data_IF_965910315761
#
_entry.id   IF_965910315761
#
_cell.length_a   1.000
_cell.length_b   1.000
_cell.length_c   1.000
_cell.angle_alpha   90.00
_cell.angle_beta   90.00
_cell.angle_gamma   90.00
#
_symmetry.space_group_name_H-M   'P 1'
#
loop_
_entity.id
_entity.type
_entity.pdbx_description
1 polymer ?
#
# COMPACT_ATOMS: atom_id res chain seq x y z
N UNK A 1 7.84 0.45 -13.15
CA UNK A 1 9.31 0.32 -12.39
C UNK A 1 8.09 0.42 -11.17
N UNK A 2 9.02 -0.50 -10.00
CA UNK A 2 8.49 -0.15 -8.55
C UNK A 2 9.43 1.62 -8.37
N UNK A 3 8.70 2.16 -7.78
CA UNK A 3 9.22 3.31 -7.07
C UNK A 3 9.15 3.83 -5.71
N UNK A 4 9.75 3.36 -4.68
CA UNK A 4 9.05 4.44 -3.72
C UNK A 4 8.98 5.61 -3.25
N UNK A 5 7.53 5.39 -2.77
CA UNK A 5 7.02 6.91 -2.37
C UNK A 5 7.01 7.50 -0.61
N UNK A 6 7.06 8.67 -0.56
CA UNK A 6 6.24 9.00 0.83
C UNK A 6 5.23 9.52 0.62
N UNK A 7 5.39 10.17 1.87
CA UNK A 7 3.60 11.01 2.04
C UNK A 7 3.50 12.20 1.44
N UNK A 8 4.31 12.80 1.35
CA UNK A 8 4.27 13.94 0.09
C UNK A 8 3.94 13.97 -1.57
N UNK A 9 4.42 12.35 -1.65
CA UNK A 9 4.57 11.86 -3.30
C UNK A 9 2.95 11.71 -3.62
N UNK A 10 2.14 10.82 -2.59
CA UNK A 10 0.68 10.27 -2.84
C UNK A 10 -0.04 10.40 -1.35
N UNK A 11 -0.47 11.33 -0.66
CA UNK A 11 -0.40 11.89 0.74
C UNK A 11 -1.71 10.35 1.01
N UNK A 12 -3.39 10.36 -0.02
CA UNK A 12 -3.97 9.71 0.10
C UNK A 12 -3.59 8.12 0.28
N UNK A 13 -3.02 7.56 -0.88
CA UNK A 13 -2.46 5.98 -0.82
C UNK A 13 -1.40 5.80 0.59
N UNK A 14 -0.47 6.56 1.03
CA UNK A 14 0.27 6.87 2.20
C UNK A 14 -0.40 7.15 4.05
N UNK A 15 -1.47 7.72 3.78
CA UNK A 15 -2.60 7.96 5.04
C UNK A 15 -3.24 6.22 4.82
N UNK A 16 -3.83 5.64 3.88
CA UNK A 16 -4.76 4.18 3.97
C UNK A 16 -3.40 3.58 4.67
N UNK A 17 -2.52 3.41 4.26
CA UNK A 17 -1.21 2.28 4.49
C UNK A 17 -1.39 2.48 6.09
N UNK A 18 -0.84 3.51 6.32
CA UNK A 18 -0.45 4.18 7.71
C UNK A 18 -1.95 4.04 8.46
N UNK A 19 -2.79 3.61 8.49
CA UNK A 19 -4.39 3.84 8.95
C UNK A 19 -4.53 2.32 9.45
N UNK A 20 -4.45 1.57 8.00
CA UNK A 20 -4.31 0.13 8.02
C UNK A 20 -2.90 -0.50 9.35
N UNK A 21 -1.96 -0.05 8.83
CA UNK A 21 -0.81 -0.01 9.71
C UNK A 21 -0.49 -0.55 10.85
N UNK A 22 -1.63 0.72 11.59
CA UNK A 22 -2.17 1.28 12.87
C UNK A 22 -3.00 0.47 13.36
N UNK A 23 -4.09 0.21 12.28
CA UNK A 23 -5.37 -1.05 13.06
C UNK A 23 -4.45 -2.46 13.24
N UNK A 24 -3.67 -2.71 12.50
CA UNK A 24 -2.89 -4.03 12.20
C UNK A 24 -2.09 -4.04 13.60
N UNK A 25 -1.74 -3.00 14.35
CA UNK A 25 -0.42 -3.02 14.77
C UNK A 25 1.08 -3.13 14.76
N UNK A 26 1.21 -3.05 13.49
CA UNK A 26 2.21 -3.01 12.73
C UNK A 26 3.27 -1.72 12.22
N UNK A 27 4.55 -1.64 12.45
CA UNK A 27 5.48 -0.81 11.62
C UNK A 27 4.72 -0.45 10.38
N UNK A 28 4.89 1.18 10.35
CA UNK A 28 4.93 1.44 8.70
C UNK A 28 5.18 0.78 7.98
N UNK A 29 4.87 -0.21 6.64
CA UNK A 29 5.36 -0.58 5.99
C UNK A 29 5.72 0.25 4.79
N UNK A 30 7.45 -0.09 4.14
CA UNK A 30 7.65 1.06 2.88
C UNK A 30 6.45 0.68 1.57
N UNK A 31 6.15 2.20 1.47
CA UNK A 31 5.18 1.84 0.12
C UNK A 31 5.39 1.92 -1.46
N UNK A 32 5.08 1.83 -2.11
CA UNK A 32 5.82 2.00 -3.73
C UNK A 32 4.54 1.93 -4.44
N UNK A 33 4.90 2.33 -6.14
CA UNK A 33 3.99 2.41 -6.43
C UNK A 33 4.45 1.80 -8.15
N UNK A 34 4.25 1.04 -8.60
CA UNK A 34 4.38 0.54 -9.76
C UNK A 34 3.63 1.01 -11.23
N UNK A 35 4.60 1.53 -12.05
CA UNK A 35 3.75 2.01 -13.77
C UNK A 35 3.49 1.00 -14.24
N UNK A 36 2.51 0.30 -14.10
CA UNK A 36 1.43 -0.60 -14.56
C UNK A 36 0.02 -0.13 -15.03
N UNK A 37 -0.76 -0.28 -15.57
CA UNK A 37 -1.94 -0.09 -16.33
C UNK A 37 -3.16 -1.45 -15.34
N UNK A 38 -2.34 -2.65 -15.21
CA UNK A 38 -3.44 -3.59 -14.73
C UNK A 38 -3.64 -3.55 -13.30
N UNK A 39 -4.76 -3.30 -12.83
CA UNK A 39 -5.26 -3.03 -11.69
C UNK A 39 -4.22 -4.38 -10.83
N UNK A 40 -3.72 -4.02 -9.61
CA UNK A 40 -2.69 -4.96 -8.81
C UNK A 40 -2.46 -4.00 -7.34
N UNK A 41 -2.23 -5.24 -6.67
CA UNK A 41 -1.60 -4.56 -5.03
C UNK A 41 -0.74 -5.69 -3.74
N UNK A 42 0.08 -5.36 -3.62
CA UNK A 42 0.23 -6.96 -2.89
C UNK A 42 1.56 -6.43 -1.64
N UNK A 43 1.67 -7.33 -0.80
CA UNK A 43 2.20 -7.26 0.35
C UNK A 43 3.59 -8.03 0.28
N UNK A 44 4.58 -7.66 0.69
CA UNK A 44 5.79 -8.62 0.75
C UNK A 44 6.99 -7.99 1.83
N UNK A 45 7.34 -8.97 2.30
CA UNK A 45 8.63 -8.72 3.37
C UNK A 45 8.92 -10.08 4.31
N UNK A 46 9.65 -9.75 5.01
CA UNK A 46 10.29 -11.45 6.01
C UNK A 46 9.60 -11.27 7.00
N UNK A 47 9.67 -9.61 7.36
CA UNK A 47 8.61 -9.74 8.68
C UNK A 47 8.01 -8.26 8.39
N UNK A 48 7.00 -8.11 10.24
CA UNK A 48 6.80 -6.59 10.14
C UNK A 48 7.25 -5.39 10.06
N UNK A 49 8.60 -5.80 10.51
CA UNK A 49 9.76 -4.35 10.31
C UNK A 49 10.44 -4.53 9.40
N UNK A 50 10.56 -5.40 8.05
CA UNK A 50 10.95 -5.22 7.07
C UNK A 50 9.59 -5.38 5.65
N UNK A 51 8.62 -4.34 6.05
CA UNK A 51 7.32 -5.00 5.05
C UNK A 51 7.23 -3.81 4.27
N UNK A 52 6.56 -4.25 2.92
CA UNK A 52 6.35 -3.17 1.93
C UNK A 52 5.18 -3.18 1.66
N UNK A 53 4.53 -2.19 0.92
CA UNK A 53 2.99 -2.56 0.10
C UNK A 53 3.18 -1.86 -1.03
N UNK A 54 2.99 -2.52 -2.08
CA UNK A 54 3.10 -2.57 -3.59
C UNK A 54 1.81 -2.12 -4.16
N UNK A 55 1.29 -1.06 -5.00
CA UNK A 55 0.62 -0.34 -5.48
C UNK A 55 0.57 -0.16 -7.01
N UNK A 56 0.13 -0.85 -7.92
CA UNK A 56 -0.23 -0.06 -9.45
C UNK A 56 -0.77 0.90 -9.71
N UNK A 57 -0.11 1.79 -10.84
CA UNK A 57 -1.18 2.99 -11.20
C UNK A 57 -2.45 2.25 -11.38
N UNK A 58 -2.55 1.92 -12.03
CA UNK A 58 -3.70 1.18 -12.83
C UNK A 58 -4.82 0.99 -11.34
N UNK A 59 -4.54 0.20 -10.52
CA UNK A 59 -5.25 0.01 -9.58
C UNK A 59 -5.97 1.51 -8.59
N UNK A 60 -4.51 1.60 -8.48
CA UNK A 60 -4.52 4.09 -8.14
C UNK A 60 -5.69 4.33 -8.70
N UNK A 61 -5.92 4.43 -10.03
CA UNK A 61 -6.69 5.20 -10.42
C UNK A 61 -8.19 4.30 -10.51
N UNK A 62 -8.57 3.46 -10.70
CA UNK A 62 -9.49 2.62 -10.49
C UNK A 62 -10.81 2.62 -9.33
N UNK A 63 -9.97 3.02 -7.74
CA UNK A 63 -10.56 2.75 -6.56
C UNK A 63 -10.44 4.16 -6.31
N UNK A 64 -11.70 3.93 -5.15
CA UNK A 64 -12.09 5.21 -4.57
C UNK A 64 -11.02 4.99 -3.40
N UNK A 65 -10.92 5.86 -2.48
CA UNK A 65 -9.82 5.69 -0.62
C UNK A 65 -11.19 4.71 0.07
N UNK A 66 -12.02 4.30 -0.03
CA UNK A 66 -12.78 3.61 0.73
C UNK A 66 -12.48 1.73 0.55
N UNK A 67 -12.61 2.02 -1.31
CA UNK A 67 -12.38 0.29 -1.61
C UNK A 67 -10.70 0.49 -1.49
N UNK A 68 -10.03 1.00 -1.60
CA UNK A 68 -8.10 1.34 -1.29
C UNK A 68 -8.06 0.28 0.44
N UNK A 69 -8.77 0.66 1.18
CA UNK A 69 -8.69 1.02 2.25
C UNK A 69 -9.16 -0.89 2.64
N UNK A 70 -9.98 -1.08 1.65
CA UNK A 70 -10.35 -2.61 1.74
C UNK A 70 -9.44 -3.59 1.36
N UNK A 71 -8.82 -2.96 0.11
CA UNK A 71 -7.77 -3.91 -0.52
C UNK A 71 -5.95 -3.36 0.43
N UNK A 72 -5.75 -3.04 0.87
CA UNK A 72 -4.57 -2.60 1.69
C UNK A 72 -4.85 -2.84 2.98
N UNK A 73 -5.97 -3.28 3.78
CA UNK A 73 -6.16 -3.97 5.12
C UNK A 73 -6.50 -5.73 4.52
N UNK A 74 -6.60 -5.65 3.43
CA UNK A 74 -6.44 -7.65 3.05
C UNK A 74 -5.29 -7.44 2.89
N UNK A 75 -4.52 -6.84 2.10
CA UNK A 75 -2.79 -7.12 1.79
C UNK A 75 -1.66 -6.78 3.23
N UNK A 76 -2.27 -5.84 4.03
CA UNK A 76 -1.71 -5.92 5.52
C UNK A 76 -1.68 -7.35 6.61
N UNK A 77 -2.88 -8.13 6.23
CA UNK A 77 -3.43 -9.01 7.30
C UNK A 77 -2.36 -10.18 6.49
N UNK A 78 -1.23 -10.04 5.09
CA UNK A 78 -0.02 -11.17 4.86
C UNK A 78 1.06 -11.05 5.53
N UNK A 79 1.19 -9.53 6.12
CA UNK A 79 2.56 -9.01 6.56
C UNK A 79 2.33 -9.40 8.13
#
# INVERSE_FOLDING_TARGET
>A
HAIEIKEQDDPELWHVVEDMAMVAQVPMPRVFIIEDDSPNAFATGKNPQNSCIAVTMGLRKMLTREELEGVIGHEISHI
#
